data_IF_697719917158
#
_entry.id   IF_697719917158
#
_cell.length_a   1.000
_cell.length_b   1.000
_cell.length_c   1.000
_cell.angle_alpha   90.00
_cell.angle_beta   90.00
_cell.angle_gamma   90.00
#
_symmetry.space_group_name_H-M   'P 1'
#
loop_
_entity.id
_entity.type
_entity.pdbx_description
1 polymer ?
#
# COMPACT_ATOMS: atom_id res chain seq x y z
N UNK A 1 -15.87 -17.08 13.64
CA UNK A 1 -14.86 -18.30 13.89
C UNK A 1 -14.18 -18.45 12.63
N UNK A 2 -12.90 -18.35 12.37
CA UNK A 2 -12.07 -18.08 11.22
C UNK A 2 -11.88 -19.66 10.33
N UNK A 3 -12.16 -19.27 9.07
CA UNK A 3 -12.00 -21.05 8.60
C UNK A 3 -11.10 -20.78 7.30
N UNK A 4 -10.15 -21.54 6.62
CA UNK A 4 -9.78 -21.82 5.55
C UNK A 4 -10.64 -22.68 4.53
N UNK A 5 -10.63 -22.37 3.16
CA UNK A 5 -11.26 -22.82 2.70
C UNK A 5 -10.55 -24.43 2.63
N UNK A 6 -12.06 -25.19 2.24
CA UNK A 6 -12.04 -26.46 1.80
C UNK A 6 -11.79 -26.46 0.33
N UNK A 7 -10.68 -27.45 0.13
CA UNK A 7 -10.37 -27.95 -1.44
C UNK A 7 -10.43 -29.56 -1.42
N UNK A 8 -11.17 -29.49 -3.34
CA UNK A 8 -11.25 -30.96 -3.56
C UNK A 8 -10.10 -30.86 -4.51
N UNK A 9 -9.11 -31.97 -4.11
CA UNK A 9 -8.70 -32.48 -5.52
C UNK A 9 -7.43 -31.14 -6.00
N UNK A 10 -6.91 -30.56 -4.92
CA UNK A 10 -6.25 -29.74 -5.27
C UNK A 10 -6.78 -28.48 -6.22
N UNK A 11 -8.41 -28.15 -6.86
CA UNK A 11 -8.47 -27.15 -7.14
C UNK A 11 -9.71 -26.69 -6.18
N UNK A 12 -9.34 -25.17 -6.46
CA UNK A 12 -9.88 -23.93 -5.70
C UNK A 12 -11.44 -23.52 -6.17
N UNK A 13 -11.84 -24.32 -6.76
CA UNK A 13 -13.10 -24.27 -7.51
C UNK A 13 -14.33 -24.00 -7.16
N UNK A 14 -14.36 -24.93 -5.82
CA UNK A 14 -15.70 -25.40 -4.69
C UNK A 14 -15.18 -25.09 -3.50
N UNK A 15 -14.96 -23.75 -3.69
CA UNK A 15 -14.82 -23.59 -2.04
C UNK A 15 -16.50 -23.31 -1.50
N UNK A 16 -16.59 -23.93 -0.09
CA UNK A 16 -17.68 -23.58 0.56
C UNK A 16 -17.61 -23.10 1.47
N UNK A 17 -18.70 -21.81 1.67
CA UNK A 17 -18.95 -20.86 2.66
C UNK A 17 -19.46 -21.61 3.78
N UNK A 18 -18.13 -21.23 5.05
CA UNK A 18 -18.93 -21.76 6.15
C UNK A 18 -19.76 -20.87 7.00
N UNK A 19 -20.27 -21.07 7.70
CA UNK A 19 -21.19 -20.32 8.52
C UNK A 19 -20.33 -19.65 9.29
N UNK A 20 -20.43 -18.37 9.84
CA UNK A 20 -18.86 -17.52 10.77
C UNK A 20 -17.66 -17.49 9.62
N UNK A 21 -17.54 -18.08 8.31
CA UNK A 21 -16.14 -17.60 7.69
C UNK A 21 -16.25 -16.68 7.32
N UNK A 22 -15.36 -15.53 7.73
CA UNK A 22 -15.11 -14.36 6.88
C UNK A 22 -13.70 -14.50 5.76
N UNK A 23 -14.25 -13.71 4.39
CA UNK A 23 -13.52 -13.83 3.63
C UNK A 23 -12.15 -12.83 4.14
N UNK A 24 -10.78 -12.86 3.32
CA UNK A 24 -10.01 -12.39 4.13
C UNK A 24 -9.81 -10.79 3.46
N UNK A 25 -10.14 -9.22 3.43
CA UNK A 25 -10.11 -8.33 3.13
C UNK A 25 -9.12 -8.43 2.35
N UNK A 26 -9.32 -7.37 1.15
CA UNK A 26 -8.90 -6.88 0.23
C UNK A 26 -8.17 -5.83 -0.08
N UNK A 27 -7.15 -5.12 0.46
CA UNK A 27 -6.40 -3.38 0.15
C UNK A 27 -6.44 -3.65 -1.36
N UNK A 28 -7.17 -2.30 -1.67
CA UNK A 28 -6.65 -2.14 -3.55
C UNK A 28 -6.01 -0.78 -3.40
N UNK A 29 -5.51 -0.40 -4.34
CA UNK A 29 -4.99 1.01 -4.52
C UNK A 29 -4.65 0.97 -6.16
N UNK A 30 -4.27 2.38 -6.57
CA UNK A 30 -3.87 3.10 -7.64
C UNK A 30 -3.22 4.32 -7.84
N UNK A 31 -2.72 4.52 -8.57
CA UNK A 31 -1.15 5.32 -8.85
C UNK A 31 -1.93 6.28 -9.89
N UNK A 32 -1.46 7.36 -9.74
CA UNK A 32 -1.47 8.71 -11.40
C UNK A 32 0.34 8.29 -11.09
N UNK A 33 0.87 8.55 -12.59
CA UNK A 33 1.89 8.32 -12.76
C UNK A 33 2.41 8.84 -13.98
N UNK A 34 3.68 9.81 -13.74
CA UNK A 34 3.91 10.41 -14.47
C UNK A 34 3.95 10.51 -16.17
N UNK A 35 3.15 11.05 -17.39
CA UNK A 35 3.02 10.81 -18.45
C UNK A 35 2.25 9.39 -18.75
N UNK A 36 1.74 8.45 -17.56
CA UNK A 36 0.67 7.76 -17.66
C UNK A 36 -0.69 7.99 -17.73
N UNK A 37 -0.38 8.59 -16.24
CA UNK A 37 -1.71 9.29 -15.76
C UNK A 37 -2.48 7.93 -14.35
N UNK A 38 -3.46 8.14 -14.50
CA UNK A 38 -4.01 6.68 -13.73
C UNK A 38 -4.01 5.54 -13.77
N UNK A 39 -3.52 4.55 -13.37
CA UNK A 39 -3.56 3.15 -13.75
C UNK A 39 -4.74 2.05 -13.01
N UNK A 40 -4.95 0.99 -13.26
CA UNK A 40 -5.89 -0.15 -13.16
C UNK A 40 -5.41 -0.07 -11.62
N UNK A 41 -6.76 -0.16 -10.72
CA UNK A 41 -6.72 -0.72 -9.27
C UNK A 41 -5.63 -1.88 -9.38
N UNK A 42 -4.88 -2.54 -8.37
CA UNK A 42 -3.98 -2.54 -7.95
C UNK A 42 -4.48 -3.20 -6.54
N UNK A 43 -4.37 -4.61 -6.30
CA UNK A 43 -4.03 -5.36 -4.82
C UNK A 43 -3.19 -6.24 -4.14
N UNK A 44 -3.19 -5.93 -3.05
CA UNK A 44 -2.71 -7.13 -1.69
C UNK A 44 -1.53 -7.63 -2.14
N UNK A 45 -0.67 -6.45 -2.54
CA UNK A 45 0.94 -7.28 -2.81
C UNK A 45 1.37 -6.61 -4.32
N UNK A 46 0.27 -6.20 -5.19
CA UNK A 46 0.70 -5.82 -6.36
C UNK A 46 1.22 -4.93 -6.59
N UNK A 47 2.49 -4.31 -7.63
CA UNK A 47 3.10 -3.16 -7.66
C UNK A 47 2.28 -1.81 -8.78
N UNK A 48 2.14 -1.21 -7.77
CA UNK A 48 1.08 0.20 -8.20
C UNK A 48 2.18 1.24 -8.89
N UNK A 49 2.31 1.68 -10.02
CA UNK A 49 3.75 2.52 -10.51
C UNK A 49 4.31 1.73 -11.54
N UNK A 50 5.74 2.21 -11.19
CA UNK A 50 6.52 2.01 -12.30
C UNK A 50 7.97 1.80 -11.33
N UNK A 51 8.69 1.30 -12.21
CA UNK A 51 10.21 1.14 -11.67
C UNK A 51 11.15 0.78 -12.85
N UNK A 52 12.05 1.45 -12.71
CA UNK A 52 12.93 1.60 -14.16
C UNK A 52 12.95 2.36 -15.16
N UNK A 53 12.23 3.29 -15.10
CA UNK A 53 11.10 4.04 -15.86
C UNK A 53 11.47 5.76 -15.39
N UNK A 54 12.06 5.83 -14.48
CA UNK A 54 12.12 7.18 -14.38
C UNK A 54 11.06 8.00 -14.25
N UNK A 55 9.64 7.41 -13.43
CA UNK A 55 8.29 8.39 -13.85
C UNK A 55 8.52 7.85 -12.03
N UNK A 56 7.55 9.38 -12.02
CA UNK A 56 7.12 9.60 -10.79
C UNK A 56 5.73 9.73 -10.10
N UNK A 57 5.31 8.84 -9.00
CA UNK A 57 3.85 8.86 -8.56
C UNK A 57 3.20 10.34 -8.25
N UNK A 58 2.48 10.71 -8.26
CA UNK A 58 1.59 11.77 -8.31
C UNK A 58 0.39 12.07 -7.30
N UNK A 59 0.01 11.06 -7.32
CA UNK A 59 -1.19 10.63 -6.24
C UNK A 59 -1.54 9.30 -6.31
N UNK A 60 -2.39 9.25 -5.27
CA UNK A 60 -2.92 7.80 -5.15
C UNK A 60 -3.86 7.58 -4.44
N UNK A 61 -5.29 6.51 -4.60
CA UNK A 61 -6.26 6.12 -4.07
C UNK A 61 -6.15 4.99 -3.23
N UNK A 62 -6.57 4.40 -2.26
CA UNK A 62 -6.61 3.19 -1.49
C UNK A 62 -7.86 3.16 -1.08
N UNK A 63 -8.71 2.03 -1.03
CA UNK A 63 -9.46 1.39 -0.37
C UNK A 63 -9.52 0.10 -0.14
N UNK A 64 -10.28 -0.60 0.80
CA UNK A 64 -10.86 -1.58 1.78
C UNK A 64 -11.85 -2.19 0.56
N UNK A 65 -11.97 -3.78 0.23
CA UNK A 65 -12.87 -4.00 0.03
C UNK A 65 -13.14 -5.20 0.89
N UNK A 66 -14.49 -6.05 0.64
CA UNK A 66 -14.61 -7.52 1.02
C UNK A 66 -14.34 -7.49 2.85
N UNK A 67 -14.87 -6.70 3.57
CA UNK A 67 -14.09 -6.73 5.43
C UNK A 67 -15.23 -6.90 5.94
N UNK A 68 -15.23 -7.92 6.74
CA UNK A 68 -16.01 -8.76 7.41
C UNK A 68 -15.86 -7.30 8.83
N UNK A 69 -15.32 -6.38 8.84
CA UNK A 69 -14.89 -5.57 9.82
C UNK A 69 -15.06 -4.06 9.67
N UNK A 70 -15.68 -3.55 10.27
CA UNK A 70 -16.11 -1.44 10.61
C UNK A 70 -14.48 -0.93 10.71
N UNK A 71 -14.50 -0.14 10.38
CA UNK A 71 -13.18 0.97 9.76
C UNK A 71 -12.68 1.15 8.80
N UNK A 72 -11.53 1.85 9.08
CA UNK A 72 -10.66 2.63 7.34
C UNK A 72 -9.92 2.38 7.09
N UNK A 73 -9.80 2.31 6.07
CA UNK A 73 -7.76 2.99 5.35
C UNK A 73 -7.86 4.65 5.56
N UNK A 74 -6.65 4.71 6.26
CA UNK A 74 -6.32 5.95 5.80
C UNK A 74 -4.74 6.28 5.97
N UNK A 75 -4.50 7.21 4.53
CA UNK A 75 -3.60 7.40 4.77
C UNK A 75 -2.92 9.26 3.98
N UNK A 76 -1.82 9.59 4.22
CA UNK A 76 -1.42 10.85 3.75
C UNK A 76 0.25 10.55 2.86
N UNK A 77 0.22 11.82 2.07
CA UNK A 77 1.53 11.58 1.02
C UNK A 77 2.09 12.58 1.61
N UNK A 78 3.47 13.16 1.36
CA UNK A 78 4.30 14.12 1.36
C UNK A 78 4.80 14.17 -0.07
N UNK A 79 4.29 15.61 -0.06
CA UNK A 79 4.55 15.62 -1.77
C UNK A 79 5.64 16.61 -1.99
N UNK A 80 6.33 16.88 -2.87
CA UNK A 80 6.80 17.95 -3.64
C UNK A 80 6.46 19.41 -2.92
N UNK A 81 7.04 20.19 -2.59
CA UNK A 81 7.13 21.31 -2.21
C UNK A 81 6.01 21.55 -1.09
N UNK A 82 5.02 20.63 -0.72
CA UNK A 82 3.85 21.14 0.21
C UNK A 82 4.20 20.35 1.10
N UNK A 83 5.26 19.42 0.87
CA UNK A 83 5.48 18.54 2.65
C UNK A 83 4.11 17.37 2.83
N UNK A 84 4.35 17.41 4.02
CA UNK A 84 3.27 16.15 4.76
C UNK A 84 2.31 17.33 4.48
N UNK A 85 0.75 16.40 3.53
CA UNK A 85 -0.50 16.69 4.12
C UNK A 85 -0.93 16.88 5.53
N UNK A 86 -1.77 17.65 5.46
CA UNK A 86 -2.23 18.07 6.91
C UNK A 86 -3.49 17.32 7.48
N UNK A 87 -3.83 16.58 6.46
CA UNK A 87 -5.03 15.70 7.14
C UNK A 87 -5.02 14.60 6.49
N UNK A 88 -5.49 13.52 6.61
CA UNK A 88 -6.15 12.31 6.49
C UNK A 88 -6.89 11.67 5.30
N UNK A 89 -6.38 11.16 4.40
CA UNK A 89 -7.20 10.79 2.77
C UNK A 89 -7.86 9.41 3.81
N UNK A 90 -8.90 9.40 3.16
CA UNK A 90 -9.32 7.62 3.27
C UNK A 90 -10.38 7.22 2.43
N UNK A 91 -10.62 5.55 2.37
CA UNK A 91 -11.65 5.41 1.78
C UNK A 91 -11.22 5.54 0.18
N UNK A 92 -10.77 5.71 -0.76
CA UNK A 92 -10.59 5.53 -2.21
C UNK A 92 -10.35 7.54 -2.18
N UNK A 93 -10.50 8.33 -1.32
CA UNK A 93 -10.16 10.03 -1.65
C UNK A 93 -8.39 9.80 -2.35
N UNK A 94 -8.26 10.87 -3.00
CA UNK A 94 -6.99 11.00 -3.67
C UNK A 94 -6.19 11.69 -2.71
N UNK A 95 -4.80 11.09 -2.32
CA UNK A 95 -3.76 11.88 -1.68
C UNK A 95 -2.93 12.13 -2.72
N UNK A 96 -2.05 12.84 -2.64
CA UNK A 96 -1.24 13.79 -3.39
C UNK A 96 -1.76 14.71 -4.20
N UNK A 97 -1.72 15.14 -5.69
CA UNK A 97 -1.89 16.08 -6.47
C UNK A 97 -1.97 15.12 -7.99
N UNK A 98 -2.35 15.93 -8.76
CA UNK A 98 -3.18 15.07 -10.13
C UNK A 98 -3.10 16.40 -11.20
N UNK A 99 -2.28 16.72 -12.74
CA UNK A 99 -2.15 17.77 -12.66
C UNK A 99 -1.36 18.68 -12.69
N UNK A 100 -0.91 18.74 -11.60
CA UNK A 100 0.53 19.06 -10.76
C UNK A 100 2.00 19.78 -11.18
N UNK A 101 2.37 18.32 -11.56
CA UNK A 101 3.59 17.51 -11.51
C UNK A 101 4.57 17.12 -10.91
N UNK A 102 3.69 17.36 -9.35
CA UNK A 102 4.35 17.04 -8.28
C UNK A 102 4.54 15.36 -7.94
N UNK A 103 5.51 15.13 -7.40
CA UNK A 103 6.31 13.61 -7.28
C UNK A 103 5.62 13.87 -5.60
N UNK A 104 5.20 12.56 -4.93
CA UNK A 104 4.85 11.55 -3.91
C UNK A 104 6.43 11.76 -3.31
N UNK A 105 6.45 11.79 -2.24
CA UNK A 105 8.09 11.64 -1.84
C UNK A 105 8.06 10.91 -0.16
N UNK A 106 6.96 10.40 0.01
CA UNK A 106 7.15 9.32 1.20
C UNK A 106 5.31 9.66 1.11
N UNK A 107 4.74 8.51 2.01
CA UNK A 107 3.64 7.73 2.68
C UNK A 107 3.53 7.23 3.68
N UNK A 108 2.21 7.93 4.71
CA UNK A 108 1.99 6.85 5.78
C UNK A 108 0.42 6.28 5.33
N UNK A 109 -0.05 4.99 5.90
CA UNK A 109 -0.51 4.70 5.86
C UNK A 109 -1.68 3.37 7.27
N UNK A 110 -2.40 3.89 7.58
CA UNK A 110 -2.80 3.13 8.97
C UNK A 110 -4.48 2.84 8.91
N UNK A 111 -4.63 1.81 9.40
CA UNK A 111 -6.37 0.93 9.87
C UNK A 111 -7.10 1.81 10.88
N UNK A 112 -8.23 2.61 10.92
CA UNK A 112 -8.99 2.68 11.97
C UNK A 112 -10.04 1.47 11.99
N UNK A 113 -10.71 1.73 12.93
CA UNK A 113 -11.93 0.83 14.10
C UNK A 113 -11.17 -1.29 14.02
N UNK A 114 -12.44 -1.54 14.10
CA UNK A 114 -12.27 -2.49 14.16
C UNK A 114 -11.18 -3.77 13.36
N UNK A 115 -11.24 -2.52 11.92
CA UNK A 115 -9.70 -3.41 11.11
C UNK A 115 -8.69 -3.32 11.45
N UNK A 116 -8.26 -2.22 12.60
CA UNK A 116 -6.93 -1.95 13.49
C UNK A 116 -6.94 -3.01 14.40
N UNK A 117 -7.72 -3.66 14.93
CA UNK A 117 -7.79 -4.63 15.64
C UNK A 117 -7.63 -5.80 15.43
N UNK A 118 -7.61 -6.52 14.18
CA UNK A 118 -7.50 -7.31 13.33
C UNK A 118 -6.54 -7.73 12.00
N UNK A 119 -5.92 -6.22 11.91
CA UNK A 119 -4.88 -6.53 10.74
C UNK A 119 -3.89 -5.48 10.72
N UNK A 120 -2.54 -5.87 10.45
CA UNK A 120 -1.77 -4.95 10.14
C UNK A 120 -1.79 -4.47 9.07
N UNK A 121 -1.54 -3.22 8.55
CA UNK A 121 -1.34 -2.92 6.54
C UNK A 121 0.54 -2.83 7.01
N UNK A 122 1.13 -3.41 6.18
CA UNK A 122 2.51 -3.12 5.68
C UNK A 122 2.64 -2.38 4.13
N UNK A 123 3.10 -1.97 4.05
CA UNK A 123 3.64 -0.80 2.64
C UNK A 123 4.90 -0.50 2.69
N UNK A 124 5.84 -0.39 1.19
CA UNK A 124 6.93 -0.24 0.72
C UNK A 124 6.79 0.36 -0.68
N UNK A 125 7.89 1.37 -0.80
CA UNK A 125 7.93 1.96 -2.21
C UNK A 125 9.31 1.72 -2.81
N UNK A 126 9.16 2.24 -3.73
CA UNK A 126 10.70 2.38 -4.65
C UNK A 126 10.82 3.66 -4.64
N UNK A 127 11.38 3.99 -4.45
CA UNK A 127 11.95 5.31 -4.31
C UNK A 127 13.19 5.34 -5.09
N UNK A 128 13.30 6.53 -5.84
CA UNK A 128 15.02 7.39 -6.96
C UNK A 128 16.17 7.10 -5.97
N UNK A 129 16.85 6.48 -6.54
CA UNK A 129 18.13 6.34 -5.85
C UNK A 129 18.45 5.12 -5.02
N UNK A 130 17.47 4.75 -4.31
CA UNK A 130 17.44 4.17 -3.09
C UNK A 130 16.85 2.77 -3.39
N UNK A 131 16.04 2.79 -4.71
CA UNK A 131 15.35 1.49 -4.76
C UNK A 131 14.04 0.76 -4.13
N UNK A 132 13.75 -0.31 -3.37
CA UNK A 132 12.71 -0.66 -2.88
C UNK A 132 13.27 -0.68 -1.54
N UNK A 133 12.53 0.13 -0.67
CA UNK A 133 12.81 0.35 0.66
C UNK A 133 12.30 -0.68 1.54
N UNK A 134 12.66 -1.23 2.84
CA UNK A 134 12.20 -2.10 3.91
C UNK A 134 10.82 -1.57 4.55
N UNK A 135 9.91 -2.92 4.66
CA UNK A 135 8.33 -2.76 4.94
C UNK A 135 8.04 -1.93 6.57
N UNK A 136 7.33 -0.47 5.86
CA UNK A 136 6.51 0.28 6.82
C UNK A 136 5.18 -0.25 7.03
N UNK A 137 4.62 -0.66 8.52
CA UNK A 137 3.56 -0.72 9.29
C UNK A 137 3.15 0.09 9.81
N UNK A 138 1.72 0.27 9.50
CA UNK A 138 0.33 1.33 10.38
C UNK A 138 1.07 2.10 11.11
N UNK A 139 1.05 3.29 10.18
CA UNK A 139 1.36 4.58 10.17
C UNK A 139 2.59 5.33 9.99
N UNK A 140 3.65 4.72 10.06
CA UNK A 140 4.87 4.33 9.95
C UNK A 140 5.44 5.44 8.38
N UNK A 141 6.13 6.00 8.75
CA UNK A 141 6.29 6.73 7.30
C UNK A 141 7.20 5.52 6.23
N UNK A 142 6.88 5.80 5.08
CA UNK A 142 7.69 4.94 3.90
C UNK A 142 7.92 6.17 2.65
N UNK A 143 8.87 5.87 2.09
CA UNK A 143 9.83 6.83 1.21
C UNK A 143 11.25 7.70 1.86
N UNK A 144 10.83 9.30 1.17
CA UNK A 144 12.12 9.67 1.85
C UNK A 144 11.57 11.16 2.10
N UNK A 145 12.52 12.15 2.85
CA UNK A 145 12.18 13.61 2.72
C UNK A 145 13.50 14.58 2.63
N UNK A 146 14.01 15.09 2.20
CA UNK A 146 14.44 15.85 2.18
C UNK A 146 15.82 16.03 0.81
N UNK A 147 15.60 14.59 0.21
CA UNK A 147 16.46 14.03 -0.63
C UNK A 147 15.68 14.95 -2.66
N UNK A 148 14.94 15.80 -2.47
CA UNK A 148 13.85 15.70 -3.41
C UNK A 148 13.89 14.32 -4.65
N UNK A 149 13.33 13.35 -3.81
CA UNK A 149 13.58 11.96 -4.63
C UNK A 149 11.96 11.69 -4.78
N UNK A 150 11.74 11.05 -6.01
CA UNK A 150 10.28 10.94 -6.19
C UNK A 150 10.13 9.07 -5.56
N UNK A 151 8.82 8.76 -5.31
CA UNK A 151 8.17 7.33 -5.75
C UNK A 151 8.42 7.68 -6.82
N UNK A 152 8.59 5.72 -6.64
CA UNK A 152 8.37 5.52 -8.13
C UNK A 152 7.29 4.23 -8.59
N UNK A 153 7.35 3.84 -7.38
CA UNK A 153 6.41 2.51 -7.24
C UNK A 153 5.63 1.62 -5.94
N UNK A 154 4.28 1.04 -5.65
CA UNK A 154 4.19 0.83 -4.29
C UNK A 154 3.51 -0.47 -4.31
N UNK A 155 4.09 -1.05 -2.60
CA UNK A 155 3.32 -2.03 -2.29
C UNK A 155 2.58 -2.26 -0.95
N UNK A 156 0.89 -2.50 -0.86
CA UNK A 156 0.16 -2.86 -0.27
C UNK A 156 0.09 -3.97 0.07
N UNK A 157 -0.08 -4.58 1.44
CA UNK A 157 -0.81 -5.83 2.22
C UNK A 157 -1.49 -6.07 3.30
N UNK A 158 -2.02 -6.40 3.80
CA UNK A 158 -2.79 -6.44 5.24
C UNK A 158 -2.37 -8.08 5.46
N UNK A 159 -1.75 -8.01 6.56
CA UNK A 159 -1.73 -8.91 7.06
C UNK A 159 -2.54 -9.36 8.51
N UNK A 160 -2.64 -10.86 9.37
CA UNK A 160 -3.10 -10.67 10.30
C UNK A 160 -2.68 -10.24 11.71
N UNK A 161 -3.45 -9.56 12.37
CA UNK A 161 -2.76 -8.95 13.23
C UNK A 161 -1.73 -9.25 13.99
N UNK A 162 -0.80 -9.00 14.46
CA UNK A 162 0.44 -9.94 15.12
C UNK A 162 1.86 -10.49 14.44
N UNK A 163 1.00 -10.86 12.85
CA UNK A 163 1.86 -11.92 11.58
C UNK A 163 2.88 -11.24 10.86
N UNK A 164 3.97 -12.00 10.38
CA UNK A 164 4.99 -11.55 10.45
C UNK A 164 5.32 -10.82 8.99
N UNK A 165 6.50 -9.43 8.96
CA UNK A 165 6.01 -8.53 7.87
C UNK A 165 6.07 -9.79 6.68
N UNK A 166 5.72 -8.75 5.50
CA UNK A 166 5.79 -9.55 4.19
C UNK A 166 7.56 -9.87 4.15
N UNK A 167 7.81 -10.99 3.16
CA UNK A 167 9.33 -11.10 2.68
C UNK A 167 10.21 -10.09 2.02
N UNK A 168 10.96 -9.87 2.24
CA UNK A 168 11.94 -9.00 1.27
C UNK A 168 11.48 -8.90 0.41
N UNK A 169 11.46 -10.24 -0.47
CA UNK A 169 11.40 -10.46 -2.11
C UNK A 169 10.26 -10.67 -2.49
N UNK A 170 9.30 -10.20 -1.76
CA UNK A 170 7.82 -10.46 -1.63
C UNK A 170 7.47 -9.80 -2.76
N UNK A 171 7.17 -10.45 -4.05
CA UNK A 171 6.24 -10.12 -5.15
C UNK A 171 7.02 -10.13 -6.58
N UNK A 172 8.54 -11.01 -6.13
CA UNK A 172 9.56 -10.96 -6.95
C UNK A 172 10.31 -9.87 -7.09
N UNK A 173 9.96 -8.64 -5.97
CA UNK A 173 10.46 -7.37 -5.83
C UNK A 173 11.37 -7.05 -5.12
N UNK A 174 12.83 -7.35 -5.06
CA UNK A 174 13.44 -7.28 -4.05
C UNK A 174 14.21 -6.27 -3.32
N UNK A 175 14.02 -6.44 -1.98
CA UNK A 175 14.71 -5.16 -1.37
C UNK A 175 15.98 -4.55 -1.39
N UNK A 176 16.17 -3.47 -1.69
CA UNK A 176 17.58 -2.63 -1.72
C UNK A 176 17.54 -1.97 -0.56
N UNK A 177 17.26 -1.68 0.39
CA UNK A 177 17.68 -1.05 1.31
C UNK A 177 16.66 -1.60 2.61
N UNK A 178 17.45 -1.58 3.83
CA UNK A 178 16.57 -1.84 4.89
C UNK A 178 15.45 -0.72 5.47
N UNK A 179 16.24 0.46 5.40
CA UNK A 179 15.52 1.10 5.73
C UNK A 179 13.54 1.20 5.03
N UNK A 180 12.75 2.18 6.36
CA UNK A 180 11.65 2.05 5.76
C UNK A 180 11.45 3.52 5.58
N UNK A 181 12.25 4.84 5.91
CA UNK A 181 11.98 5.83 5.37
C UNK A 181 13.42 6.48 5.73
N UNK A 182 13.72 7.53 4.94
CA UNK A 182 15.35 8.04 5.18
C UNK A 182 14.94 9.16 4.59
N UNK A 183 15.86 10.07 5.97
CA UNK A 183 15.27 11.72 5.63
C UNK A 183 16.73 12.23 5.99
N UNK A 184 16.53 13.87 5.57
CA UNK A 184 17.65 14.68 5.43
C UNK A 184 17.54 15.41 6.05
#
# INVERSE_FOLDING_TARGET
>A
AYRTRAYVNGTSSNSIAIPGYNSQPNVMYKTHVQSFGWQNWKQNGDCSGTFGKSKRLEGINIKLSNCGYSGSVQYRTHIQSYGWESGWKQDGAMSGTSGQAKRLEAIQIRLTGEMAQHYDIYYRVHAQHFGWLGWAKNGESSGTAGYAYRLEGIQILLVPKGAAAPASNYGGMIQNNPNTFIAR
#
